data_IF_399307471706
#
_entry.id   IF_399307471706
#
_cell.length_a   1.000
_cell.length_b   1.000
_cell.length_c   1.000
_cell.angle_alpha   90.00
_cell.angle_beta   90.00
_cell.angle_gamma   90.00
#
_symmetry.space_group_name_H-M   'P 1'
#
loop_
_entity.id
_entity.type
_entity.pdbx_description
1 polymer ?
#
# COMPACT_ATOMS: atom_id res chain seq x y z
N UNK A 1 -36.28 2.30 -8.19
CA UNK A 1 -35.09 1.87 -9.00
C UNK A 1 -33.85 2.58 -7.41
N UNK A 2 -34.29 4.16 -7.02
CA UNK A 2 -33.29 4.18 -6.16
C UNK A 2 -33.04 3.83 -4.45
N UNK A 3 -34.47 3.02 -3.97
CA UNK A 3 -34.41 2.49 -2.89
C UNK A 3 -33.15 0.92 -2.95
N UNK A 4 -33.31 0.47 -4.13
CA UNK A 4 -32.35 -0.45 -4.23
C UNK A 4 -30.70 -0.17 -4.47
N UNK A 5 -30.68 0.54 -4.98
CA UNK A 5 -28.97 1.30 -4.86
C UNK A 5 -28.66 2.05 -3.81
N UNK A 6 -29.13 2.60 -2.87
CA UNK A 6 -29.08 3.19 -1.84
C UNK A 6 -28.63 2.16 -0.48
N UNK A 7 -29.37 1.36 -0.39
CA UNK A 7 -29.45 -0.37 -0.10
C UNK A 7 -28.20 -0.83 -0.25
N UNK A 8 -27.89 -1.01 -1.50
CA UNK A 8 -26.64 -1.99 -1.87
C UNK A 8 -25.19 -1.06 -1.68
N UNK A 9 -25.32 0.16 -1.72
CA UNK A 9 -24.82 1.29 -1.30
C UNK A 9 -23.83 1.44 0.00
N UNK A 10 -24.63 1.15 1.11
CA UNK A 10 -24.87 0.90 2.32
C UNK A 10 -24.06 -0.21 2.57
N UNK A 11 -24.72 -1.28 1.99
CA UNK A 11 -24.44 -2.63 2.35
C UNK A 11 -22.76 -2.76 1.66
N UNK A 12 -22.61 -2.10 0.67
CA UNK A 12 -20.52 -2.26 0.28
C UNK A 12 -19.56 -1.48 0.50
N UNK A 13 -20.62 -0.41 1.25
CA UNK A 13 -19.72 0.87 2.51
C UNK A 13 -19.77 0.10 3.92
N UNK A 14 -20.35 -0.87 4.33
CA UNK A 14 -20.06 -1.03 5.40
C UNK A 14 -19.05 -2.81 5.62
N UNK A 15 -19.05 -3.59 4.15
CA UNK A 15 -18.12 -4.25 4.35
C UNK A 15 -16.42 -3.75 3.81
N UNK A 16 -16.60 -2.81 3.18
CA UNK A 16 -15.28 -1.96 3.10
C UNK A 16 -14.64 -1.22 4.62
N UNK A 17 -15.55 -0.82 5.68
CA UNK A 17 -15.44 -0.55 6.88
C UNK A 17 -14.49 -1.32 7.48
N UNK A 18 -15.63 -2.77 7.80
CA UNK A 18 -14.70 -4.23 8.11
C UNK A 18 -13.81 -4.74 7.75
N UNK A 19 -13.11 -4.34 6.54
CA UNK A 19 -11.91 -4.56 5.81
C UNK A 19 -11.27 -3.60 6.36
N UNK A 20 -11.40 -2.47 6.15
CA UNK A 20 -10.33 -1.36 6.39
C UNK A 20 -9.78 -1.55 7.67
N UNK A 21 -10.80 -1.96 8.89
CA UNK A 21 -10.51 -2.25 9.86
C UNK A 21 -9.55 -3.63 10.34
N UNK A 22 -9.65 -4.27 9.73
CA UNK A 22 -9.12 -5.57 9.94
C UNK A 22 -7.28 -5.01 9.01
N UNK A 23 -7.50 -4.54 8.34
CA UNK A 23 -6.15 -4.01 7.34
C UNK A 23 -5.37 -3.09 8.46
N UNK A 24 -5.91 -2.49 8.73
CA UNK A 24 -5.47 -1.05 10.46
C UNK A 24 -4.73 -2.04 11.53
N UNK A 25 -5.99 -3.14 11.44
CA UNK A 25 -5.45 -4.20 12.52
C UNK A 25 -4.20 -4.88 12.56
N UNK A 26 -4.23 -5.20 11.53
CA UNK A 26 -3.23 -6.17 11.01
C UNK A 26 -2.01 -4.89 10.54
N UNK A 27 -1.76 -4.28 10.37
CA UNK A 27 -0.93 -3.39 9.99
C UNK A 27 -0.25 -3.12 11.54
N UNK A 28 -0.83 -2.80 12.53
CA UNK A 28 -0.65 -2.51 13.55
C UNK A 28 -0.23 -3.69 14.42
N UNK A 29 -0.34 -4.66 13.89
CA UNK A 29 -0.45 -6.14 14.88
C UNK A 29 1.04 -6.05 14.31
N UNK A 30 1.30 -6.32 13.43
CA UNK A 30 2.70 -6.66 12.50
C UNK A 30 3.75 -5.38 12.92
N UNK A 31 3.44 -4.52 13.23
CA UNK A 31 4.23 -3.84 14.65
C UNK A 31 4.42 -4.12 15.54
N UNK A 32 3.47 -4.99 16.34
CA UNK A 32 4.26 -5.67 18.01
C UNK A 32 4.58 -6.97 17.37
N UNK A 33 4.63 -7.32 16.56
CA UNK A 33 4.71 -8.97 16.60
C UNK A 33 6.16 -9.27 15.76
N UNK A 34 6.70 -10.13 16.93
CA UNK A 34 8.19 -10.42 16.84
C UNK A 34 9.06 -11.47 15.85
N UNK A 35 7.65 -11.78 15.10
CA UNK A 35 8.14 -12.66 13.99
C UNK A 35 8.20 -12.21 12.94
N UNK A 36 7.84 -11.38 12.38
CA UNK A 36 7.65 -10.32 10.88
C UNK A 36 8.40 -9.25 11.16
N UNK A 37 9.66 -8.92 10.30
CA UNK A 37 10.70 -7.91 10.42
C UNK A 37 10.43 -7.25 9.45
N UNK A 38 8.93 -6.24 8.92
CA UNK A 38 8.52 -5.88 7.90
C UNK A 38 7.62 -4.77 8.34
N UNK A 39 8.72 -3.66 9.16
CA UNK A 39 7.80 -2.24 9.18
C UNK A 39 8.06 -1.95 7.69
N UNK A 40 9.05 -1.88 6.62
CA UNK A 40 8.52 -1.93 5.81
C UNK A 40 7.14 -1.78 5.00
N UNK A 41 6.37 -2.23 5.21
CA UNK A 41 5.00 -3.17 4.76
C UNK A 41 4.14 -2.17 5.70
N UNK A 42 4.29 -2.19 7.17
CA UNK A 42 3.74 -1.44 8.11
C UNK A 42 2.98 0.04 7.37
N UNK A 43 3.79 0.63 6.70
CA UNK A 43 3.11 2.11 6.36
C UNK A 43 2.39 2.45 5.33
N UNK A 44 2.63 1.42 4.39
CA UNK A 44 1.85 1.62 3.03
C UNK A 44 0.40 0.92 3.63
N UNK A 45 0.40 0.00 4.03
CA UNK A 45 -0.71 -1.06 5.24
C UNK A 45 -1.59 0.33 5.22
N UNK A 46 -1.42 0.79 6.22
CA UNK A 46 -1.94 1.53 7.12
C UNK A 46 -2.30 2.66 6.52
N UNK A 47 -1.36 3.53 5.27
CA UNK A 47 -1.96 4.53 4.93
C UNK A 47 -3.28 3.76 3.54
N UNK A 48 -3.05 3.05 2.85
CA UNK A 48 -3.91 1.66 2.22
C UNK A 48 -5.22 1.74 3.41
N UNK A 49 -4.87 1.44 4.46
CA UNK A 49 -6.49 1.24 5.27
C UNK A 49 -7.60 2.28 6.00
N UNK A 50 -6.35 3.04 6.07
CA UNK A 50 -6.85 5.02 6.14
C UNK A 50 -7.56 5.28 4.89
N UNK A 51 -7.19 5.01 3.81
CA UNK A 51 -8.11 5.87 2.94
C UNK A 51 -9.52 5.13 2.57
N UNK A 52 -8.81 3.35 2.83
CA UNK A 52 -10.53 2.94 2.98
C UNK A 52 -11.50 3.54 4.09
N UNK A 53 -11.06 3.64 5.50
CA UNK A 53 -11.85 3.98 6.49
C UNK A 53 -12.57 5.17 5.83
N UNK A 54 -11.52 6.42 4.97
CA UNK A 54 -12.17 7.79 4.81
C UNK A 54 -13.64 7.33 4.14
N UNK A 55 -12.96 6.64 2.85
CA UNK A 55 -13.80 6.44 1.71
C UNK A 55 -15.45 5.53 2.42
N UNK A 56 -15.09 4.76 3.80
CA UNK A 56 -16.15 4.14 3.92
C UNK A 56 -17.27 4.93 4.80
N UNK A 57 -16.69 5.88 5.52
CA UNK A 57 -17.57 7.15 6.10
C UNK A 57 -17.83 8.26 5.67
N UNK A 58 -17.28 8.35 4.18
CA UNK A 58 -17.73 9.40 3.44
C UNK A 58 -18.72 8.59 2.51
N UNK A 59 -18.99 7.69 2.23
CA UNK A 59 -20.19 6.59 1.85
C UNK A 59 -20.94 6.54 2.17
N UNK A 60 -21.38 6.02 3.94
CA UNK A 60 -22.19 6.33 4.87
C UNK A 60 -22.82 7.84 5.06
N UNK A 61 -22.25 8.71 4.70
CA UNK A 61 -22.50 10.24 5.02
C UNK A 61 -23.19 10.70 3.69
N UNK A 62 -22.79 10.42 2.31
CA UNK A 62 -23.52 10.61 1.42
C UNK A 62 -24.82 9.70 1.22
N UNK A 63 -24.99 8.48 1.53
CA UNK A 63 -26.18 7.73 1.72
C UNK A 63 -27.29 8.50 2.72
N UNK A 64 -26.93 9.15 3.34
CA UNK A 64 -27.62 9.33 4.50
C UNK A 64 -28.45 11.37 4.37
N UNK A 65 -27.73 11.84 3.91
CA UNK A 65 -28.09 13.46 3.61
C UNK A 65 -28.54 14.26 2.23
N UNK A 66 -28.27 13.39 1.46
CA UNK A 66 -29.08 13.83 -0.27
C UNK A 66 -28.47 15.16 -0.34
N UNK A 67 -27.45 15.74 0.21
CA UNK A 67 -27.18 16.87 -0.38
C UNK A 67 -25.75 16.72 -1.25
N UNK A 68 -26.53 17.85 -2.53
CA UNK A 68 -25.52 17.76 -3.61
C UNK A 68 -24.30 18.62 -3.35
N UNK A 69 -23.91 19.24 -2.70
CA UNK A 69 -22.82 19.82 -2.36
C UNK A 69 -21.90 18.72 -1.77
N UNK A 70 -22.31 17.79 -0.50
CA UNK A 70 -21.92 16.80 -0.14
C UNK A 70 -21.11 15.56 -1.12
N UNK A 71 -22.26 15.91 -2.11
CA UNK A 71 -21.75 14.57 -2.94
C UNK A 71 -20.66 14.94 -4.01
N UNK A 72 -20.63 16.28 -3.98
CA UNK A 72 -19.72 16.88 -5.07
C UNK A 72 -18.29 16.75 -4.45
N UNK A 73 -18.09 17.30 -3.00
CA UNK A 73 -16.87 17.29 -2.58
C UNK A 73 -16.21 15.82 -2.18
N UNK A 74 -17.45 15.08 -2.34
CA UNK A 74 -17.02 13.37 -2.11
C UNK A 74 -16.68 13.03 -3.21
N UNK A 75 -17.01 12.99 -4.31
CA UNK A 75 -16.30 12.68 -6.17
C UNK A 75 -14.83 13.24 -6.39
N UNK A 76 -15.03 15.18 -5.65
CA UNK A 76 -13.36 15.36 -5.42
C UNK A 76 -12.56 14.75 -4.79
N UNK A 77 -12.57 14.49 -3.52
CA UNK A 77 -11.61 14.28 -2.93
C UNK A 77 -10.98 12.12 -3.31
N UNK A 78 -12.53 11.15 -3.90
CA UNK A 78 -12.33 9.95 -4.69
C UNK A 78 -11.75 10.17 -5.40
N UNK A 79 -11.64 11.02 -6.50
CA UNK A 79 -10.55 11.14 -7.55
C UNK A 79 -9.01 11.45 -7.08
N UNK A 80 -8.64 12.18 -5.97
CA UNK A 80 -7.25 12.26 -5.44
C UNK A 80 -6.79 11.16 -5.04
N UNK A 81 -7.74 10.28 -4.49
CA UNK A 81 -7.17 8.98 -3.86
C UNK A 81 -7.23 7.65 -4.75
N UNK A 82 -7.96 7.77 -5.97
CA UNK A 82 -7.83 6.99 -7.22
C UNK A 82 -6.36 7.52 -7.38
N UNK A 83 -5.99 8.62 -8.14
CA UNK A 83 -4.94 8.80 -8.22
C UNK A 83 -3.76 8.36 -7.67
N UNK A 84 -3.81 8.94 -6.39
CA UNK A 84 -2.62 8.18 -5.44
C UNK A 84 -2.63 6.72 -5.03
N UNK A 85 -3.70 6.33 -5.30
CA UNK A 85 -3.22 4.99 -5.43
C UNK A 85 -3.08 4.20 -6.48
N UNK A 86 -3.34 4.88 -7.63
CA UNK A 86 -2.41 4.60 -8.80
C UNK A 86 -1.44 4.58 -8.85
N UNK A 87 -0.75 5.97 -8.66
CA UNK A 87 0.52 6.26 -8.49
C UNK A 87 1.46 5.50 -7.21
N UNK A 88 0.72 5.24 -6.31
CA UNK A 88 1.83 4.48 -5.55
C UNK A 88 1.59 2.86 -6.14
N UNK A 89 1.09 1.86 -7.13
CA UNK A 89 1.05 0.88 -7.61
C UNK A 89 1.77 0.93 -8.69
N UNK A 90 2.18 2.36 -9.71
CA UNK A 90 2.92 2.55 -10.56
C UNK A 90 4.21 2.62 -10.33
N UNK A 91 4.51 3.61 -8.81
CA UNK A 91 5.97 3.87 -8.62
C UNK A 91 6.25 2.08 -8.07
N UNK A 92 5.24 0.98 -7.33
CA UNK A 92 5.57 0.06 -6.59
C UNK A 92 6.20 -1.08 -7.75
N UNK A 93 5.94 -0.95 -8.75
CA UNK A 93 5.90 -1.54 -9.89
C UNK A 93 6.88 -1.50 -10.40
N UNK A 94 7.32 -0.30 -10.65
CA UNK A 94 9.14 0.60 -11.27
C UNK A 94 10.11 -0.18 -10.49
N UNK A 95 9.59 0.27 -8.78
CA UNK A 95 10.83 -0.29 -7.93
C UNK A 95 10.97 -1.54 -8.02
N UNK A 96 9.85 -2.43 -7.90
CA UNK A 96 10.13 -4.15 -7.66
C UNK A 96 10.03 -4.44 -8.77
N UNK A 97 9.94 -4.28 -10.20
CA UNK A 97 10.57 -4.90 -11.53
C UNK A 97 11.86 -5.98 -11.52
N UNK A 98 12.84 -5.35 -11.07
CA UNK A 98 13.46 -6.42 -11.00
C UNK A 98 14.10 -7.32 -9.89
N UNK A 99 14.50 -8.70 -10.36
CA UNK A 99 14.49 -9.72 -8.92
C UNK A 99 16.16 -10.13 -9.05
N UNK A 100 16.88 -9.76 -8.10
CA UNK A 100 17.89 -10.39 -7.72
C UNK A 100 18.15 -12.17 -7.70
N UNK A 101 17.34 -13.10 -8.07
CA UNK A 101 17.25 -13.91 -7.65
C UNK A 101 18.20 -14.93 -8.41
N UNK A 102 19.41 -15.47 -7.86
CA UNK A 102 20.29 -16.40 -9.25
C UNK A 102 20.02 -18.04 -8.78
N UNK A 103 19.99 -18.89 -9.22
CA UNK A 103 20.20 -20.53 -8.93
C UNK A 103 21.52 -20.96 -8.77
N UNK A 104 21.65 -21.34 -7.86
CA UNK A 104 22.97 -22.27 -7.49
C UNK A 104 22.51 -23.47 -8.04
N UNK A 105 23.63 -23.88 -8.43
CA UNK A 105 23.24 -25.37 -9.60
C UNK A 105 23.48 -26.36 -8.40
N UNK A 106 22.32 -27.32 -9.02
CA UNK A 106 22.59 -27.94 -7.83
C UNK A 106 21.84 -27.99 -6.15
N UNK A 107 21.18 -27.07 -6.04
CA UNK A 107 20.70 -26.62 -5.16
C UNK A 107 18.94 -26.32 -5.74
N UNK A 108 17.86 -26.31 -4.74
CA UNK A 108 16.74 -26.04 -5.00
C UNK A 108 16.38 -24.37 -5.01
N UNK A 109 17.46 -23.81 -3.59
CA UNK A 109 16.83 -22.56 -3.19
C UNK A 109 17.31 -21.65 -4.19
N UNK A 110 17.28 -20.61 -4.17
CA UNK A 110 17.86 -19.47 -4.54
C UNK A 110 18.53 -18.30 -4.05
N UNK A 111 19.67 -17.53 -4.48
CA UNK A 111 20.26 -16.86 -3.85
C UNK A 111 20.44 -15.31 -4.74
N UNK A 112 20.39 -14.80 -3.81
CA UNK A 112 20.20 -12.72 -4.12
C UNK A 112 21.32 -12.03 -3.93
N UNK A 113 21.40 -11.32 -5.32
CA UNK A 113 22.52 -10.26 -5.55
C UNK A 113 21.73 -8.72 -5.23
N UNK A 114 22.31 -8.36 -4.57
CA UNK A 114 22.14 -6.79 -3.94
C UNK A 114 21.99 -6.04 -5.34
N UNK A 115 22.95 -6.03 -6.60
CA UNK A 115 23.11 -5.06 -7.04
C UNK A 115 22.12 -5.13 -7.95
N UNK A 116 21.28 -6.30 -8.41
CA UNK A 116 20.09 -6.66 -9.49
C UNK A 116 19.29 -6.01 -8.97
N UNK A 117 18.85 -5.11 -7.83
CA UNK A 117 18.01 -4.69 -7.11
C UNK A 117 17.77 -2.72 -7.96
N UNK A 118 16.66 -2.38 -8.15
CA UNK A 118 16.94 -0.88 -8.53
C UNK A 118 17.30 -0.19 -7.09
N UNK A 119 18.03 1.25 -7.31
CA UNK A 119 18.81 1.83 -6.63
C UNK A 119 17.86 2.11 -5.29
N UNK A 120 16.70 2.92 -5.80
CA UNK A 120 16.20 3.28 -4.86
C UNK A 120 16.29 2.40 -4.00
N UNK A 121 15.48 0.92 -3.78
CA UNK A 121 15.77 0.26 -2.68
C UNK A 121 16.53 -0.37 -1.97
N UNK A 122 17.74 -0.50 -3.08
CA UNK A 122 19.53 -0.41 -2.54
C UNK A 122 19.68 0.16 -1.26
N UNK A 123 19.04 2.04 -1.30
CA UNK A 123 19.64 2.88 -0.76
C UNK A 123 18.75 2.97 0.79
N UNK A 124 17.53 2.05 0.87
CA UNK A 124 16.82 2.05 2.04
C UNK A 124 17.35 1.27 2.89
N UNK A 125 18.59 -0.18 2.41
CA UNK A 125 19.33 -1.50 3.20
C UNK A 125 20.62 -0.74 3.01
N UNK A 126 20.88 0.02 2.41
CA UNK A 126 22.38 0.26 2.50
C UNK A 126 22.98 1.44 3.82
N UNK A 127 21.64 2.31 3.87
CA UNK A 127 21.54 3.60 4.72
C UNK A 127 21.67 2.99 6.12
N UNK A 128 22.82 3.30 6.84
CA UNK A 128 23.22 2.43 8.76
C UNK A 128 22.46 2.41 9.02
N UNK A 129 21.04 3.48 9.46
CA UNK A 129 20.42 4.06 10.66
C UNK A 129 19.02 3.26 10.48
N UNK A 130 18.44 2.90 8.99
CA UNK A 130 17.41 2.09 8.60
C UNK A 130 17.72 0.92 8.59
N UNK A 131 19.11 0.56 8.44
CA UNK A 131 20.04 -1.31 8.81
C UNK A 131 19.85 -1.46 10.05
N UNK A 132 19.77 -0.75 10.63
CA UNK A 132 20.23 -1.21 12.41
C UNK A 132 18.81 -1.17 12.72
N UNK A 133 17.70 -0.89 12.55
CA UNK A 133 16.39 -0.92 12.64
C UNK A 133 16.01 -2.12 12.53
N UNK A 134 16.15 -2.67 11.22
CA UNK A 134 16.63 -3.56 10.14
C UNK A 134 16.60 -4.81 11.14
N UNK A 135 18.13 -4.73 11.21
CA UNK A 135 18.76 -5.54 12.02
C UNK A 135 18.40 -6.15 13.21
N UNK A 136 18.14 -5.40 14.22
CA UNK A 136 17.65 -5.67 15.45
C UNK A 136 16.64 -6.71 15.36
N UNK A 137 15.44 -6.17 14.99
CA UNK A 137 14.56 -7.20 14.39
C UNK A 137 14.85 -8.62 13.85
N UNK A 138 15.54 -8.47 13.10
CA UNK A 138 16.17 -9.90 11.98
C UNK A 138 16.51 -10.41 13.40
N UNK A 139 17.24 -10.16 14.38
CA UNK A 139 18.02 -10.49 15.32
C UNK A 139 17.15 -11.12 16.91
N UNK A 140 16.07 -10.72 16.71
CA UNK A 140 14.78 -11.25 17.41
C UNK A 140 13.84 -11.90 17.10
N UNK A 141 13.99 -12.25 15.38
CA UNK A 141 12.89 -12.91 14.73
C UNK A 141 13.24 -14.53 14.65
N UNK A 142 12.25 -15.58 14.96
CA UNK A 142 12.55 -17.19 14.83
C UNK A 142 13.06 -17.82 13.70
N UNK A 143 13.59 -16.72 12.60
CA UNK A 143 14.07 -17.02 11.06
C UNK A 143 14.72 -17.97 11.05
N UNK A 144 15.96 -17.55 11.32
CA UNK A 144 17.49 -18.44 11.08
C UNK A 144 17.65 -19.47 12.10
N UNK A 145 16.81 -19.56 13.24
CA UNK A 145 16.66 -20.58 14.56
C UNK A 145 16.32 -22.24 13.80
N UNK A 146 15.33 -22.22 12.83
CA UNK A 146 15.04 -23.39 12.49
C UNK A 146 16.15 -23.78 11.30
N UNK A 147 16.68 -23.24 11.00
CA UNK A 147 18.26 -23.56 9.99
C UNK A 147 19.32 -23.92 11.25
N UNK A 148 19.56 -24.16 12.55
CA UNK A 148 20.33 -24.31 13.47
C UNK A 148 21.06 -25.74 13.85
N UNK A 149 19.61 -26.40 13.02
CA UNK A 149 19.58 -28.19 13.35
C UNK A 149 19.74 -28.67 11.78
N UNK A 150 19.92 -27.88 10.72
CA UNK A 150 19.96 -28.21 9.04
C UNK A 150 21.22 -29.29 9.09
N UNK A 151 21.48 -30.58 8.33
CA UNK A 151 22.40 -30.89 7.89
C UNK A 151 22.71 -30.60 6.53
N UNK A 152 23.94 -30.60 5.87
CA UNK A 152 24.41 -30.53 4.41
C UNK A 152 23.17 -30.95 3.77
N UNK A 153 22.75 -31.69 3.48
CA UNK A 153 21.53 -32.69 2.71
C UNK A 153 20.15 -32.11 3.09
N UNK A 154 19.74 -31.70 4.23
CA UNK A 154 18.55 -30.37 3.91
C UNK A 154 19.02 -28.95 3.37
N UNK A 155 20.21 -28.48 3.02
CA UNK A 155 20.36 -27.52 2.24
C UNK A 155 20.41 -27.97 0.78
N UNK A 156 20.75 -29.44 0.38
CA UNK A 156 20.19 -29.99 -0.79
C UNK A 156 18.90 -30.16 -1.03
N UNK A 157 18.09 -30.29 -0.25
CA UNK A 157 16.86 -30.69 -0.58
C UNK A 157 15.76 -29.90 -0.13
N UNK A 158 16.05 -29.07 0.52
CA UNK A 158 14.88 -28.51 1.13
C UNK A 158 15.21 -26.65 0.84
N UNK A 159 14.13 -26.52 0.31
CA UNK A 159 13.89 -24.52 -0.69
C UNK A 159 13.93 -23.64 0.97
N UNK A 160 14.72 -22.50 0.51
CA UNK A 160 14.45 -21.51 1.58
C UNK A 160 14.10 -20.36 1.41
N UNK A 161 13.36 -19.69 2.22
CA UNK A 161 13.16 -18.36 2.04
C UNK A 161 14.40 -17.36 1.81
N UNK A 162 13.81 -16.73 0.86
CA UNK A 162 15.13 -15.63 0.34
C UNK A 162 15.64 -14.91 2.06
N UNK A 163 14.87 -14.28 3.03
CA UNK A 163 15.63 -14.02 4.09
C UNK A 163 16.64 -15.32 5.01
N UNK A 164 16.37 -16.53 4.45
CA UNK A 164 17.21 -17.74 5.14
C UNK A 164 18.52 -18.00 4.45
N UNK A 165 18.13 -17.64 2.65
CA UNK A 165 18.98 -18.16 1.71
C UNK A 165 20.28 -16.92 1.89
N UNK A 166 19.91 -15.56 2.37
CA UNK A 166 20.61 -13.96 2.47
C UNK A 166 21.46 -14.01 3.73
N UNK A 167 20.81 -14.83 5.15
CA UNK A 167 21.17 -14.34 6.49
C UNK A 167 21.61 -15.33 7.06
N UNK A 168 20.67 -16.97 6.70
CA UNK A 168 21.21 -17.81 8.20
C UNK A 168 22.24 -18.68 7.31
N UNK A 169 22.68 -18.62 6.48
CA UNK A 169 23.83 -19.83 5.69
C UNK A 169 24.49 -18.94 4.96
N UNK A 170 25.98 -19.60 5.36
CA UNK A 170 27.18 -18.63 4.61
C UNK A 170 26.83 -19.05 2.90
N UNK A 171 27.82 -17.85 2.18
CA UNK A 171 27.04 -17.73 0.80
C UNK A 171 28.14 -19.16 0.52
N UNK A 172 27.63 -19.55 -0.94
CA UNK A 172 28.29 -20.55 -1.95
C UNK A 172 28.93 -20.16 -2.70
N UNK A 173 29.56 -19.07 -2.70
CA UNK A 173 30.72 -18.41 -3.14
C UNK A 173 32.04 -18.71 -2.52
N UNK A 174 31.91 -18.91 -1.23
CA UNK A 174 33.23 -18.43 -0.06
C UNK A 174 34.23 -19.95 -0.34
N UNK A 175 34.89 -20.12 -0.50
CA UNK A 175 36.22 -21.31 -0.40
C UNK A 175 36.75 -21.37 0.73
N UNK A 176 36.37 -21.73 1.85
CA UNK A 176 36.97 -21.72 3.26
C UNK A 176 37.86 -22.82 3.51
N UNK A 177 38.63 -23.97 3.15
CA UNK A 177 39.62 -24.67 3.26
C UNK A 177 40.75 -24.52 2.11
N UNK A 178 40.96 -23.78 1.67
CA UNK A 178 42.34 -23.17 1.14
C UNK A 178 43.03 -22.22 1.16
N UNK A 179 44.45 -22.11 1.57
CA UNK A 179 45.51 -21.48 2.20
C UNK A 179 45.96 -20.40 1.18
N UNK A 180 45.03 -20.71 -0.12
CA UNK A 180 44.94 -19.67 -1.21
C UNK A 180 44.32 -18.13 -0.68
N UNK A 181 45.03 -16.95 -0.21
CA UNK A 181 43.84 -15.92 -0.34
C UNK A 181 43.63 -15.87 -1.92
N UNK A 182 42.40 -16.10 -2.38
CA UNK A 182 41.90 -15.58 -3.35
C UNK A 182 41.01 -14.58 -2.92
N UNK A 183 41.25 -13.88 -4.32
CA UNK A 183 39.70 -12.73 -4.49
C UNK A 183 38.48 -13.07 -4.22
N UNK A 184 38.13 -13.10 -3.02
CA UNK A 184 36.13 -13.61 -2.40
C UNK A 184 35.52 -12.56 -2.64
N UNK A 185 34.49 -12.78 -2.64
CA UNK A 185 33.33 -12.27 -2.25
C UNK A 185 33.26 -11.60 -0.53
N UNK A 186 33.10 -10.65 -0.61
CA UNK A 186 32.85 -9.15 0.66
C UNK A 186 31.80 -10.29 1.84
N UNK A 187 31.28 -10.72 1.53
CA UNK A 187 30.24 -11.47 2.26
C UNK A 187 31.16 -12.88 3.01
N UNK A 188 31.95 -13.39 2.61
CA UNK A 188 32.95 -14.60 3.38
C UNK A 188 33.49 -14.07 4.39
N UNK A 189 33.96 -12.42 4.14
CA UNK A 189 34.58 -12.43 5.44
C UNK A 189 33.71 -11.75 6.59
N UNK A 190 32.42 -11.54 6.64
CA UNK A 190 31.20 -11.13 7.58
C UNK A 190 30.73 -12.00 8.10
N UNK A 191 30.51 -13.00 7.14
CA UNK A 191 30.27 -14.38 7.89
C UNK A 191 30.51 -14.76 8.99
N UNK A 192 29.82 -15.61 9.83
CA UNK A 192 29.82 -15.74 11.46
C UNK A 192 29.13 -17.09 11.95
N UNK A 193 29.18 -18.35 12.40
CA UNK A 193 28.76 -18.97 12.93
C UNK A 193 27.40 -19.21 13.71
N UNK A 194 28.44 -17.83 14.73
CA UNK A 194 27.40 -17.87 16.05
C UNK A 194 26.13 -17.38 15.20
N UNK A 195 24.95 -17.79 16.40
CA UNK A 195 23.63 -17.16 15.63
C UNK A 195 23.01 -15.71 15.88
N UNK A 196 24.07 -15.45 16.97
CA UNK A 196 23.76 -13.55 16.77
C UNK A 196 24.51 -12.73 16.03
N UNK A 197 24.93 -12.87 15.25
CA UNK A 197 26.23 -12.76 14.21
C UNK A 197 25.97 -12.76 13.03
N UNK A 198 25.54 -14.41 12.53
CA UNK A 198 25.44 -14.42 11.06
C UNK A 198 25.80 -13.95 9.89
N UNK A 199 25.27 -13.64 8.85
CA UNK A 199 25.37 -12.65 7.83
C UNK A 199 24.78 -11.33 7.96
N UNK A 200 24.21 -10.66 9.44
CA UNK A 200 23.57 -9.63 9.28
C UNK A 200 23.71 -8.47 8.36
N UNK A 201 25.34 -8.18 8.65
CA UNK A 201 25.93 -7.14 7.83
C UNK A 201 26.17 -7.66 6.06
N UNK A 202 25.96 -8.65 5.76
CA UNK A 202 26.35 -9.31 4.31
C UNK A 202 25.09 -8.33 3.16
N UNK A 203 25.74 -8.27 2.21
CA UNK A 203 25.19 -7.55 1.01
C UNK A 203 23.85 -8.92 0.81
N UNK A 204 24.67 -9.93 0.62
CA UNK A 204 23.40 -11.59 0.23
C UNK A 204 22.29 -11.24 1.15
N UNK A 205 22.63 -10.78 2.87
CA UNK A 205 21.35 -10.93 3.57
C UNK A 205 20.59 -9.43 3.68
N UNK A 206 20.88 -8.57 3.19
CA UNK A 206 19.97 -7.19 2.61
C UNK A 206 19.39 -7.24 1.38
N UNK A 207 20.05 -8.16 0.45
CA UNK A 207 19.36 -8.88 -1.04
C UNK A 207 17.91 -9.49 -0.66
N UNK A 208 18.47 -10.58 0.41
CA UNK A 208 17.10 -11.26 0.52
C UNK A 208 15.89 -10.45 1.54
N UNK A 209 16.32 -9.67 2.51
CA UNK A 209 15.42 -8.65 2.76
C UNK A 209 14.92 -7.97 1.53
N UNK A 210 15.18 -7.65 0.73
CA UNK A 210 15.07 -6.67 -0.55
C UNK A 210 13.24 -7.52 -1.58
N UNK A 211 14.25 -9.16 -1.49
CA UNK A 211 13.21 -10.16 -1.87
C UNK A 211 12.07 -9.90 -1.49
N UNK A 212 12.54 -10.15 -0.10
CA UNK A 212 10.67 -10.53 0.40
C UNK A 212 10.51 -9.03 0.44
N UNK A 213 10.24 -8.29 1.08
CA UNK A 213 9.65 -6.70 0.61
C UNK A 213 9.43 -6.79 -0.98
N UNK A 214 9.86 -6.90 -1.93
CA UNK A 214 9.84 -7.18 -3.44
C UNK A 214 7.97 -7.97 -3.29
N UNK A 215 8.21 -9.78 -3.16
CA UNK A 215 7.42 -10.11 -2.95
C UNK A 215 5.90 -9.83 -1.90
N UNK A 216 6.27 -9.48 -1.34
CA UNK A 216 5.06 -8.93 -0.36
C UNK A 216 4.45 -7.73 -1.28
N UNK A 217 5.46 -6.67 -1.71
CA UNK A 217 4.68 -5.47 -2.28
C UNK A 217 4.17 -6.05 -3.43
N UNK A 218 4.46 -7.40 -4.27
CA UNK A 218 3.48 -7.85 -5.56
C UNK A 218 2.34 -8.02 -4.81
N UNK A 219 2.09 -8.82 -4.03
CA UNK A 219 0.51 -9.41 -2.89
C UNK A 219 0.12 -7.87 -2.76
N UNK A 220 0.74 -7.05 -2.36
CA UNK A 220 -0.18 -5.70 -1.91
C UNK A 220 -0.76 -5.46 -3.17
N UNK A 221 0.46 -4.69 -4.59
CA UNK A 221 -0.06 -4.36 -5.17
C UNK A 221 -0.98 -4.94 -5.91
N UNK A 222 -1.20 -6.36 -6.21
CA UNK A 222 -2.31 -6.70 -6.77
C UNK A 222 -3.83 -6.42 -6.00
N UNK A 223 -4.07 -6.42 -4.34
CA UNK A 223 -4.84 -5.99 -3.53
C UNK A 223 -5.56 -4.90 -3.96
N UNK A 224 -4.20 -3.82 -4.12
CA UNK A 224 -4.58 -2.08 -4.38
C UNK A 224 -5.08 -2.53 -5.94
N UNK A 225 -4.68 -3.39 -6.71
CA UNK A 225 -5.16 -2.75 -8.41
C UNK A 225 -6.83 -3.09 -7.97
N UNK A 226 -7.13 -4.06 -7.48
CA UNK A 226 -8.33 -4.68 -7.37
C UNK A 226 -9.49 -3.61 -6.49
N UNK A 227 -8.94 -3.02 -5.36
CA UNK A 227 -9.09 -1.89 -4.53
C UNK A 227 -9.34 -0.82 -5.28
N UNK A 228 -8.66 -0.22 -6.54
CA UNK A 228 -8.71 0.72 -7.42
C UNK A 228 -9.95 0.42 -8.10
N UNK A 229 -9.49 -0.74 -8.91
CA UNK A 229 -10.75 -1.16 -10.22
C UNK A 229 -12.67 -1.10 -9.32
N UNK A 230 -12.59 -1.15 -8.27
CA UNK A 230 -13.87 -0.68 -7.01
C UNK A 230 -14.26 0.32 -7.04
N UNK A 231 -12.79 1.80 -6.43
CA UNK A 231 -13.21 2.28 -6.22
C UNK A 231 -13.47 3.55 -7.36
N UNK A 232 -13.47 3.08 -8.94
CA UNK A 232 -13.75 3.88 -10.09
C UNK A 232 -15.18 3.33 -10.45
N UNK A 233 -15.72 1.50 -10.37
CA UNK A 233 -16.59 1.65 -10.48
C UNK A 233 -17.74 2.75 -9.32
N UNK A 234 -17.32 2.64 -8.39
CA UNK A 234 -18.11 3.53 -6.75
C UNK A 234 -18.70 4.97 -7.68
N UNK A 235 -17.25 5.26 -8.07
CA UNK A 235 -16.73 6.97 -8.30
C UNK A 235 -18.26 7.22 -10.05
N UNK A 236 -17.79 6.02 -11.23
CA UNK A 236 -18.92 6.00 -11.75
C UNK A 236 -20.20 6.27 -11.12
N UNK A 237 -21.04 5.40 -10.74
CA UNK A 237 -22.27 5.44 -9.80
C UNK A 237 -22.28 6.97 -9.26
N UNK A 238 -21.47 6.88 -8.63
CA UNK A 238 -21.51 8.47 -7.62
C UNK A 238 -21.65 9.59 -8.63
N UNK A 239 -20.98 9.66 -9.81
CA UNK A 239 -20.81 10.70 -10.93
C UNK A 239 -22.49 10.62 -11.56
N UNK A 240 -22.92 9.31 -11.64
CA UNK A 240 -24.31 9.21 -12.25
C UNK A 240 -25.68 9.81 -11.44
N UNK A 241 -25.37 9.33 -10.44
CA UNK A 241 -26.24 10.19 -9.61
C UNK A 241 -26.65 11.31 -8.61
N UNK A 242 -24.60 11.98 -9.41
CA UNK A 242 -24.69 13.35 -8.84
C UNK A 242 -25.30 14.23 -10.54
N UNK A 243 -24.89 13.48 -11.26
CA UNK A 243 -25.92 13.71 -12.60
C UNK A 243 -27.33 14.06 -12.46
N UNK A 244 -27.64 12.95 -11.87
CA UNK A 244 -29.75 13.21 -11.42
C UNK A 244 -30.25 14.01 -10.74
N UNK A 245 -29.13 14.19 -9.70
CA UNK A 245 -29.65 15.05 -8.67
C UNK A 245 -29.87 16.82 -9.11
N UNK A 246 -29.03 16.90 -10.08
CA UNK A 246 -28.35 18.16 -10.68
C UNK A 246 -29.42 18.75 -11.96
N UNK A 247 -29.86 17.48 -12.42
CA UNK A 247 -30.89 17.72 -13.30
C UNK A 247 -32.44 18.50 -13.56
N UNK A 248 -32.87 18.21 -12.07
CA UNK A 248 -34.21 18.81 -11.68
C UNK A 248 -34.23 20.50 -11.56
N UNK A 249 -32.88 20.67 -11.21
CA UNK A 249 -32.77 22.40 -11.84
C UNK A 249 -32.86 22.71 -12.95
N UNK A 250 -31.78 22.50 -14.21
CA UNK A 250 -31.77 22.72 -15.41
C UNK A 250 -33.00 22.49 -16.38
N UNK A 251 -33.88 21.50 -16.06
CA UNK A 251 -34.99 21.43 -17.22
C UNK A 251 -36.39 22.04 -16.02
N UNK A 252 -36.69 23.36 -16.59
CA UNK A 252 -37.21 23.86 -15.62
C UNK A 252 -39.10 23.02 -16.74
N UNK A 253 -39.88 22.34 -15.68
CA UNK A 253 -40.72 22.65 -15.83
C UNK A 253 -41.90 23.27 -14.93
N UNK A 254 -42.82 23.71 -15.17
CA UNK A 254 -43.50 24.62 -14.58
C UNK A 254 -44.46 24.38 -13.33
N UNK A 255 -43.93 25.03 -12.16
CA UNK A 255 -44.71 24.66 -10.96
C UNK A 255 -46.11 25.08 -10.90
N UNK A 256 -46.76 24.07 -11.20
CA UNK A 256 -48.61 24.66 -10.85
C UNK A 256 -48.46 24.23 -9.44
N UNK A 257 -49.03 24.89 -8.44
CA UNK A 257 -49.57 24.35 -6.91
C UNK A 257 -48.75 24.67 -6.16
N UNK A 258 -48.98 25.76 -5.05
CA UNK A 258 -49.24 26.53 -3.95
C UNK A 258 -48.23 26.05 -3.12
N UNK A 259 -46.95 26.58 -2.27
CA UNK A 259 -46.59 26.23 -1.27
C UNK A 259 -45.89 27.45 -1.18
N UNK A 260 -45.88 28.52 -0.23
CA UNK A 260 -44.41 29.70 -0.22
C UNK A 260 -43.77 29.51 0.85
N UNK A 261 -42.30 29.16 -0.02
CA UNK A 261 -41.24 29.57 1.68
C UNK A 261 -40.59 30.66 0.98
N UNK A 262 -41.07 31.81 1.55
CA UNK A 262 -39.82 33.27 1.68
C UNK A 262 -38.46 32.71 1.77
N UNK A 263 -37.79 32.29 0.42
CA UNK A 263 -36.08 32.81 0.62
C UNK A 263 -36.04 34.17 0.27
N UNK A 264 -35.32 34.74 1.65
CA UNK A 264 -34.81 35.90 1.45
C UNK A 264 -34.16 36.68 0.32
N UNK A 265 -34.33 37.51 -0.57
CA UNK A 265 -33.37 37.82 -1.63
C UNK A 265 -31.65 38.06 -1.08
N UNK A 266 -30.38 37.62 -1.89
CA UNK A 266 -29.59 37.46 -1.43
C UNK A 266 -28.97 39.20 -2.08
N UNK A 267 -27.77 39.71 -1.27
CA UNK A 267 -27.20 40.57 -1.57
C UNK A 267 -27.06 41.65 -2.85
N UNK A 268 -27.13 40.56 -3.68
CA UNK A 268 -26.91 40.61 -5.60
C UNK A 268 -28.02 41.79 -6.12
N UNK A 269 -29.20 41.47 -5.61
CA UNK A 269 -30.00 42.14 -6.06
C UNK A 269 -30.32 43.49 -5.95
N UNK A 270 -29.54 43.56 -4.93
CA UNK A 270 -29.86 45.09 -3.77
C UNK A 270 -29.03 45.95 -4.76
N UNK A 271 -27.86 45.65 -5.26
CA UNK A 271 -27.08 46.33 -5.88
C UNK A 271 -27.51 46.75 -7.44
N UNK A 272 -28.11 46.06 -7.79
CA UNK A 272 -28.72 46.10 -9.33
C UNK A 272 -29.66 46.93 -9.19
N UNK A 273 -30.31 47.16 -8.07
CA UNK A 273 -31.68 48.04 -8.27
C UNK A 273 -31.32 49.39 -7.98
N UNK A 274 -30.09 49.73 -7.01
CA UNK A 274 -28.95 50.77 -6.68
C UNK A 274 -28.91 51.46 -8.17
N UNK A 275 -28.20 50.50 -8.73
CA UNK A 275 -27.67 51.04 -10.15
C UNK A 275 -28.63 51.35 -11.71
N UNK A 276 -29.46 50.92 -11.61
CA UNK A 276 -30.43 51.34 -12.27
C UNK A 276 -31.61 51.97 -11.95
N UNK A 277 -31.62 52.57 -10.17
CA UNK A 277 -32.55 53.25 -10.12
C UNK A 277 -32.20 54.89 -10.07
N UNK A 278 -30.74 54.92 -10.70
CA UNK A 278 -30.30 56.66 -11.01
C UNK A 278 -30.28 57.69 -12.35
N UNK A 279 -31.07 56.57 -13.15
CA UNK A 279 -31.42 56.80 -14.79
C UNK A 279 -32.10 57.46 -15.04
N UNK A 280 -33.47 58.02 -13.94
CA UNK A 280 -34.42 58.81 -14.07
C UNK A 280 -34.82 59.43 -13.33
N UNK A 281 -34.79 61.07 -13.84
CA UNK A 281 -34.96 62.27 -13.16
C UNK A 281 -36.21 62.27 -12.03
#
# INVERSE_FOLDING_TARGET
>A
MNRMSNTVIGFLNILTLISSIVLLGSALWMGRSKTTCEHFLQKPLLILGLAILILSVAGLVGACCDVAWVLWVYLFFMVFIIVALMGLTLFGFIVTSHSGGVVVDGRVYKEFKLEAYHPWLKTRVVDTNYWVTIKTCLLGSVTCSKLALWTPLDYLQKDLSPLQSGCCKPPTSCVYNTDTVIQQDPDCYRWNNAATVLCYDCDTCRAGVLETVRRDWHKLSLVNVIVVIFLIAVYCVGCCAFKNAKRPQHYGFPYGRYGMSKSRPGWEQSWSRWWHGRDRY
#
